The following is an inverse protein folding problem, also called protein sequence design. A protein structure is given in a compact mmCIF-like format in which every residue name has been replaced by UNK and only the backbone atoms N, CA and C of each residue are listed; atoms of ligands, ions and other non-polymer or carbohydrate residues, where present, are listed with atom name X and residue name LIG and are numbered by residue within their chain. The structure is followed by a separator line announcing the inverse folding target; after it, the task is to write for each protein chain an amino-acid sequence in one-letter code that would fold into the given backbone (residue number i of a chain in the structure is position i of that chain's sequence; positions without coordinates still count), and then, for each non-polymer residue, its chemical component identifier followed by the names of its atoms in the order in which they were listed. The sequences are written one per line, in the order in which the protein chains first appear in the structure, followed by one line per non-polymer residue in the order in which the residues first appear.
data_IF_862850303951
#
_entry.id   IF_862850303951
#
_cell.length_a   1.000
_cell.length_b   1.000
_cell.length_c   1.000
_cell.angle_alpha   90.00
_cell.angle_beta   90.00
_cell.angle_gamma   90.00
#
_symmetry.space_group_name_H-M   'P 1'
#
loop_
_entity.id
_entity.type
_entity.pdbx_description
1 polymer ?
#
# COMPACT_ATOMS: atom_id res chain seq x y z
N UNK A 1 -0.17 11.97 16.57
CA UNK A 1 -0.95 10.56 15.91
C UNK A 1 0.70 10.61 14.83
N UNK A 2 1.62 9.44 14.71
CA UNK A 2 2.10 9.22 13.74
C UNK A 2 2.40 9.90 12.37
N UNK A 3 3.18 10.71 12.39
CA UNK A 3 3.81 11.17 10.75
C UNK A 3 3.95 10.52 9.87
N UNK A 4 3.81 8.85 9.75
CA UNK A 4 5.31 8.26 9.29
C UNK A 4 4.85 8.13 7.47
N UNK A 5 3.83 8.56 7.10
CA UNK A 5 3.79 8.86 5.91
C UNK A 5 3.10 10.60 5.72
N UNK A 6 4.11 11.39 5.22
CA UNK A 6 3.80 12.98 4.90
C UNK A 6 3.19 12.84 3.46
N UNK A 7 1.66 12.78 2.73
CA UNK A 7 0.88 12.72 1.77
C UNK A 7 1.31 13.60 0.78
N UNK A 8 1.87 14.86 1.16
CA UNK A 8 2.39 15.49 0.61
C UNK A 8 3.85 15.49 -0.02
N UNK A 9 4.89 14.01 0.96
CA UNK A 9 5.65 13.35 0.25
C UNK A 9 5.57 12.14 -0.20
N UNK A 10 4.65 11.87 -0.38
CA UNK A 10 4.55 10.48 -1.67
C UNK A 10 4.76 10.55 -2.53
N UNK A 11 6.33 10.72 -3.00
CA UNK A 11 6.41 10.03 -4.26
C UNK A 11 5.52 8.69 -5.37
N UNK A 12 4.37 9.01 -5.16
CA UNK A 12 2.88 8.30 -5.53
C UNK A 12 2.51 9.09 -7.00
N UNK A 13 3.06 8.97 -8.54
CA UNK A 13 2.57 9.57 -9.55
C UNK A 13 1.73 8.75 -9.73
N UNK A 14 0.57 9.04 -10.36
CA UNK A 14 -0.12 8.13 -11.62
C UNK A 14 0.53 7.51 -12.24
N UNK A 15 1.69 7.36 -12.92
CA UNK A 15 2.69 6.55 -14.13
C UNK A 15 2.75 5.43 -13.53
N UNK A 16 3.26 5.59 -11.57
CA UNK A 16 3.93 4.94 -11.01
C UNK A 16 2.59 3.90 -10.56
N UNK A 17 1.28 4.00 -9.95
CA UNK A 17 0.20 3.17 -9.59
C UNK A 17 0.02 2.59 -11.33
N UNK A 18 0.02 3.12 -12.47
CA UNK A 18 -0.68 2.39 -13.24
C UNK A 18 0.43 1.53 -13.63
N UNK A 19 1.62 1.61 -13.41
CA UNK A 19 3.04 0.47 -13.83
C UNK A 19 2.87 -0.64 -12.93
N UNK A 20 2.44 -0.33 -11.71
CA UNK A 20 2.09 -1.08 -10.71
C UNK A 20 0.79 -2.20 -11.51
N UNK A 21 0.02 -1.75 -11.62
CA UNK A 21 -1.17 -2.68 -11.94
C UNK A 21 -1.16 -3.72 -13.06
N UNK A 22 -0.19 -2.55 -14.28
CA UNK A 22 0.68 -3.53 -15.04
C UNK A 22 1.33 -4.64 -14.64
N UNK A 23 1.78 -4.50 -14.03
CA UNK A 23 3.12 -5.36 -13.30
C UNK A 23 2.24 -6.59 -12.72
N UNK A 24 1.10 -6.20 -11.91
CA UNK A 24 0.61 -7.06 -11.63
C UNK A 24 -0.77 -7.98 -12.39
N UNK A 25 -1.19 -7.47 -13.42
CA UNK A 25 -1.73 -7.81 -14.85
C UNK A 25 -0.75 -8.87 -15.17
N UNK A 26 0.28 -8.48 -15.46
CA UNK A 26 1.45 -9.33 -16.58
C UNK A 26 1.85 -10.38 -16.03
N UNK A 27 1.82 -10.64 -14.07
CA UNK A 27 2.05 -11.54 -13.37
C UNK A 27 0.88 -12.62 -13.66
N UNK A 28 -0.59 -12.14 -13.99
CA UNK A 28 -1.63 -12.67 -13.47
C UNK A 28 -1.62 -13.64 -14.82
N UNK A 29 -1.73 -12.52 -15.83
CA UNK A 29 -1.38 -13.33 -17.22
C UNK A 29 -1.03 -14.70 -17.80
N UNK A 30 0.27 -14.66 -16.98
CA UNK A 30 0.78 -16.03 -17.07
C UNK A 30 -0.28 -17.53 -16.91
N UNK A 31 -1.13 -17.61 -16.21
CA UNK A 31 -2.01 -18.19 -15.84
C UNK A 31 -3.53 -17.70 -16.35
N UNK A 32 -4.11 -16.77 -17.23
CA UNK A 32 -5.24 -16.56 -17.28
C UNK A 32 -6.63 -17.10 -16.92
N UNK A 33 -6.64 -18.84 -16.67
CA UNK A 33 -7.79 -18.88 -16.68
C UNK A 33 -8.24 -19.07 -14.95
N UNK A 34 -7.40 -19.10 -14.14
CA UNK A 34 -6.61 -19.60 -12.98
C UNK A 34 -7.64 -17.67 -12.29
N UNK A 35 -6.81 -16.60 -12.84
CA UNK A 35 -6.60 -15.43 -12.49
C UNK A 35 -7.55 -14.55 -13.44
N UNK A 36 -8.58 -14.94 -14.22
CA UNK A 36 -9.43 -14.44 -15.12
C UNK A 36 -9.94 -13.14 -14.14
N UNK A 37 -10.91 -13.49 -12.61
CA UNK A 37 -11.69 -12.69 -11.76
C UNK A 37 -10.60 -11.53 -11.30
N UNK A 38 -9.04 -11.78 -10.87
CA UNK A 38 -8.14 -10.97 -10.43
C UNK A 38 -7.93 -10.24 -11.82
N UNK A 39 -7.72 -10.28 -12.72
CA UNK A 39 -7.00 -9.33 -14.05
C UNK A 39 -8.35 -8.83 -14.27
N UNK A 40 -9.80 -8.73 -14.13
CA UNK A 40 -10.65 -8.06 -14.58
C UNK A 40 -10.59 -6.82 -13.67
N UNK A 41 -10.65 -7.11 -12.15
CA UNK A 41 -10.80 -6.47 -10.83
C UNK A 41 -9.57 -5.30 -10.70
N UNK A 42 -8.22 -5.99 -11.16
CA UNK A 42 -7.11 -5.07 -11.40
C UNK A 42 -7.23 -4.15 -12.41
N UNK A 43 -7.78 -4.59 -13.74
CA UNK A 43 -8.36 -3.31 -14.91
C UNK A 43 -8.97 -2.38 -14.59
N UNK A 44 -10.06 -2.99 -13.34
CA UNK A 44 -11.22 -1.82 -12.66
C UNK A 44 -10.34 -0.80 -11.99
N UNK A 45 -9.21 -1.05 -11.63
CA UNK A 45 -8.32 -0.46 -10.52
C UNK A 45 -7.69 0.49 -11.50
N UNK A 46 -7.01 -0.26 -12.52
CA UNK A 46 -6.32 0.27 -13.44
C UNK A 46 -7.06 1.67 -14.28
N UNK A 47 -7.90 1.36 -14.19
CA UNK A 47 -9.30 2.48 -15.35
C UNK A 47 -9.72 3.80 -14.33
N UNK A 48 -9.91 3.00 -12.55
CA UNK A 48 -10.25 3.97 -11.83
C UNK A 48 -9.21 5.28 -11.37
N UNK A 49 -7.69 4.78 -11.52
CA UNK A 49 -6.42 5.36 -11.27
C UNK A 49 -6.48 6.12 -12.26
N UNK A 50 -6.69 5.90 -14.08
CA UNK A 50 -6.08 6.57 -15.26
C UNK A 50 -7.85 7.74 -15.11
N UNK A 51 -8.64 7.79 -14.53
CA UNK A 51 -9.81 8.81 -14.79
C UNK A 51 -10.37 9.65 -14.10
N UNK A 52 -9.36 8.98 -12.32
CA UNK A 52 -9.35 10.00 -11.30
C UNK A 52 -8.14 11.24 -11.38
N UNK A 53 -8.44 12.34 -11.49
CA UNK A 53 -7.67 13.66 -11.70
C UNK A 53 -6.56 13.54 -10.26
N UNK A 54 -5.23 14.13 -10.61
CA UNK A 54 -4.10 14.21 -9.27
C UNK A 54 -3.92 14.32 -8.01
N UNK A 55 -4.88 15.29 -7.87
CA UNK A 55 -5.52 15.66 -6.26
C UNK A 55 -6.19 14.60 -5.64
N UNK A 56 -7.66 14.39 -6.21
CA UNK A 56 -7.89 13.30 -5.77
C UNK A 56 -7.38 12.10 -5.43
N UNK A 57 -6.76 11.20 -6.58
CA UNK A 57 -6.14 10.20 -6.45
C UNK A 57 -4.61 10.12 -4.84
N UNK A 58 -4.18 11.71 -5.49
CA UNK A 58 -3.26 11.68 -4.40
C UNK A 58 -4.04 11.71 -2.65
N UNK A 59 -4.89 11.81 -2.55
CA UNK A 59 -5.35 12.20 -1.18
C UNK A 59 -6.19 10.70 -0.66
N UNK A 60 -6.43 9.89 -1.69
CA UNK A 60 -7.54 8.68 -1.41
C UNK A 60 -6.16 7.97 -1.20
N UNK A 61 -5.41 7.61 -2.14
CA UNK A 61 -4.34 6.98 -2.07
C UNK A 61 -3.66 7.05 -0.90
N UNK A 62 -3.28 8.66 -0.53
CA UNK A 62 -2.76 9.00 0.80
C UNK A 62 -3.02 8.20 2.16
N UNK A 63 -4.45 8.06 1.92
CA UNK A 63 -5.31 6.99 2.95
C UNK A 63 -5.16 5.53 2.88
N UNK A 64 -5.15 5.25 2.18
CA UNK A 64 -4.87 3.97 1.50
C UNK A 64 -3.27 3.43 2.31
N UNK A 65 -2.38 4.20 1.78
CA UNK A 65 -1.27 3.88 2.25
C UNK A 65 -0.68 4.19 3.75
N UNK A 66 -1.54 5.02 3.93
CA UNK A 66 -1.34 5.49 5.59
C UNK A 66 -1.71 4.63 6.46
N UNK A 67 -3.08 3.70 6.03
CA UNK A 67 -3.98 2.66 6.75
C UNK A 67 -2.61 1.30 7.12
N UNK A 68 -2.45 0.97 5.47
CA UNK A 68 -0.92 -0.13 5.47
C UNK A 68 0.03 0.09 6.18
N UNK A 69 0.69 1.32 6.21
CA UNK A 69 1.82 1.98 6.94
C UNK A 69 1.46 1.54 8.58
N UNK A 70 0.54 1.50 9.49
CA UNK A 70 0.18 1.88 10.12
C UNK A 70 -0.14 -0.01 10.14
N UNK A 71 -0.83 -0.65 9.67
CA UNK A 71 -1.44 -2.24 9.97
C UNK A 71 0.44 -2.92 9.88
N UNK A 72 0.70 -2.57 8.63
CA UNK A 72 2.33 -3.02 9.08
C UNK A 72 3.37 -2.95 10.23
N UNK A 73 3.29 -1.70 10.83
CA UNK A 73 4.25 -1.31 12.01
C UNK A 73 3.38 -2.10 13.27
N UNK A 74 1.72 -2.20 13.35
CA UNK A 74 1.35 -2.82 14.42
C UNK A 74 1.42 -4.45 14.03
N UNK A 75 1.43 -5.04 12.98
CA UNK A 75 1.72 -6.61 12.70
C UNK A 75 3.27 -7.11 12.91
N UNK A 76 4.42 -5.90 12.49
CA UNK A 76 6.06 -5.66 13.02
C UNK A 76 5.92 -5.55 14.43
N UNK A 77 5.60 -5.16 15.45
CA UNK A 77 5.36 -4.86 16.78
C UNK A 77 4.80 -6.21 17.36
N UNK A 78 3.77 -6.99 16.88
CA UNK A 78 2.97 -7.91 17.48
C UNK A 78 3.83 -8.99 17.16
N UNK A 79 4.36 -9.15 16.24
CA UNK A 79 5.58 -10.40 15.62
C UNK A 79 6.72 -10.42 16.95
N UNK A 80 7.51 -9.14 16.88
CA UNK A 80 8.36 -9.30 17.84
C UNK A 80 7.88 -9.43 19.43
N UNK A 81 6.99 -8.72 19.84
CA UNK A 81 6.09 -9.13 21.14
C UNK A 81 6.20 -10.82 21.19
N UNK A 82 5.19 -11.12 20.47
CA UNK A 82 5.81 -12.80 20.45
C UNK A 82 6.67 -13.31 20.21
N UNK A 83 7.80 -12.61 19.69
CA UNK A 83 10.00 -13.64 19.43
C UNK A 83 10.28 -12.73 20.55
N UNK A 84 9.77 -12.55 21.48
CA UNK A 84 10.50 -11.35 23.04
C UNK A 84 11.98 -10.91 22.29
N UNK A 85 11.83 -10.58 20.83
CA UNK A 85 12.95 -9.26 20.63
C UNK A 85 12.61 -8.06 21.26
N UNK A 86 14.37 -7.71 21.90
CA UNK A 86 14.20 -6.56 22.61
C UNK A 86 14.09 -4.83 22.10
N UNK A 87 14.14 -4.96 20.53
CA UNK A 87 13.67 -3.42 20.32
C UNK A 87 12.33 -3.29 20.12
N UNK A 88 11.41 -4.08 20.65
CA UNK A 88 10.20 -4.28 20.64
C UNK A 88 9.60 -3.23 21.64
N UNK A 89 10.35 -3.08 22.87
CA UNK A 89 10.54 -1.95 24.09
C UNK A 89 11.07 -0.81 23.83
N UNK A 90 12.25 -0.67 22.68
CA UNK A 90 12.92 0.64 22.78
C UNK A 90 11.93 1.60 21.72
N UNK A 91 10.53 1.13 20.63
CA UNK A 91 10.05 1.54 19.81
C UNK A 91 8.87 2.15 20.69
N UNK A 92 8.42 1.50 22.15
CA UNK A 92 7.66 2.37 23.39
C UNK A 92 8.09 3.76 23.71
N UNK A 93 9.13 3.55 24.00
CA UNK A 93 10.35 5.25 24.12
C UNK A 93 10.11 6.17 23.70
N UNK A 94 9.93 6.03 21.97
CA UNK A 94 10.59 6.56 21.14
C UNK A 94 8.76 7.58 20.66
N UNK A 95 7.79 6.98 21.44
CA UNK A 95 6.55 7.30 21.21
C UNK A 95 5.47 8.80 22.21
N UNK A 96 6.75 8.65 23.18
CA UNK A 96 6.59 9.20 24.10
C UNK A 96 6.79 10.76 23.92
#
# INVERSE_FOLDING_TARGET
MLFIVNPDRLALTKPEIVMFCDRVINKWSKDTTKNAKNILAMNAIKTSVLWTDDETLKAVWGEITGWMYELLYENAKAQAMQEGATWADTLKDVKS
#
